data_IF_877654000798
#
_entry.id   IF_877654000798
#
_cell.length_a   1.000
_cell.length_b   1.000
_cell.length_c   1.000
_cell.angle_alpha   90.00
_cell.angle_beta   90.00
_cell.angle_gamma   90.00
#
_symmetry.space_group_name_H-M   'P 1'
#
loop_
_entity.id
_entity.type
_entity.pdbx_description
1 polymer ?
#
# COMPACT_ATOMS: atom_id res chain seq x y z
N UNK A 1 0.29 -8.11 -21.02
CA UNK A 1 1.05 -6.46 -20.99
C UNK A 1 2.24 -7.50 -20.07
N UNK A 2 3.73 -7.11 -19.82
CA UNK A 2 4.25 -8.21 -19.11
C UNK A 2 4.39 -7.79 -17.42
N UNK A 3 4.39 -8.47 -16.52
CA UNK A 3 4.26 -8.53 -15.01
C UNK A 3 5.94 -7.84 -14.88
N UNK A 4 6.71 -7.68 -15.64
CA UNK A 4 8.89 -7.23 -15.76
C UNK A 4 8.14 -5.87 -15.45
N UNK A 5 7.17 -4.78 -15.98
CA UNK A 5 7.11 -3.71 -16.09
C UNK A 5 6.85 -3.19 -14.91
N UNK A 6 6.86 -3.55 -13.67
CA UNK A 6 6.47 -3.07 -12.50
C UNK A 6 7.18 -3.95 -11.28
N UNK A 7 8.63 -4.26 -11.66
CA UNK A 7 9.54 -4.94 -10.72
C UNK A 7 10.01 -3.60 -9.70
N UNK A 8 9.52 -4.28 -8.41
CA UNK A 8 9.77 -3.29 -6.98
C UNK A 8 11.48 -4.10 -7.21
N UNK A 9 12.35 -3.04 -6.52
CA UNK A 9 13.51 -3.13 -6.06
C UNK A 9 14.51 -3.34 -4.61
N UNK A 10 15.16 -3.94 -4.48
CA UNK A 10 15.66 -3.58 -2.91
C UNK A 10 16.39 -2.05 -2.36
N UNK A 11 16.69 -1.58 -3.81
CA UNK A 11 16.85 0.00 -3.19
C UNK A 11 15.90 0.86 -3.13
N UNK A 12 14.13 0.60 -3.42
CA UNK A 12 12.86 0.79 -3.61
C UNK A 12 12.25 0.62 -1.96
N UNK A 13 13.04 -0.46 -1.40
CA UNK A 13 12.76 -1.22 0.02
C UNK A 13 13.61 -0.30 0.94
N UNK A 14 14.56 0.05 0.82
CA UNK A 14 15.27 0.80 1.49
C UNK A 14 14.87 2.09 1.83
N UNK A 15 14.25 2.77 0.69
CA UNK A 15 13.81 4.09 0.81
C UNK A 15 12.57 3.58 1.45
N UNK A 16 11.59 2.87 1.48
CA UNK A 16 10.66 2.66 2.58
C UNK A 16 10.72 2.56 3.60
N UNK A 17 11.74 1.72 3.88
CA UNK A 17 12.00 1.10 5.33
C UNK A 17 12.92 2.67 6.35
N UNK A 18 13.46 3.40 5.36
CA UNK A 18 14.02 4.67 5.77
C UNK A 18 12.83 5.78 6.02
N UNK A 19 12.22 5.73 5.26
CA UNK A 19 10.90 6.87 5.09
C UNK A 19 9.73 6.35 6.68
N UNK A 20 9.84 4.99 6.61
CA UNK A 20 9.30 5.06 7.93
C UNK A 20 9.99 5.40 9.61
N UNK A 21 10.95 4.59 9.41
CA UNK A 21 12.14 5.21 10.44
C UNK A 21 12.17 6.24 10.55
N UNK A 22 11.62 7.60 9.37
CA UNK A 22 12.06 8.69 9.90
C UNK A 22 10.37 9.28 10.38
N UNK A 23 9.56 9.08 9.52
CA UNK A 23 7.86 9.32 10.11
C UNK A 23 8.15 8.64 12.05
N UNK A 24 9.05 7.74 12.22
CA UNK A 24 8.80 7.21 13.84
C UNK A 24 9.86 8.02 14.21
N UNK A 25 10.80 8.79 13.91
CA UNK A 25 11.92 9.77 14.65
C UNK A 25 11.27 11.27 14.80
N UNK A 26 10.80 11.72 14.03
CA UNK A 26 9.48 12.82 14.38
C UNK A 26 9.56 13.55 15.46
N UNK A 27 8.59 12.45 16.11
CA UNK A 27 8.33 13.15 17.73
C UNK A 27 9.18 13.21 18.79
N UNK A 28 10.16 12.53 18.87
CA UNK A 28 11.48 12.61 19.44
C UNK A 28 12.37 13.67 18.85
N UNK A 29 12.45 13.92 17.66
CA UNK A 29 13.38 15.32 17.27
C UNK A 29 12.41 16.76 17.63
N UNK A 30 10.85 16.44 17.52
CA UNK A 30 10.52 17.83 17.75
C UNK A 30 10.39 17.83 19.26
N UNK A 31 10.06 16.80 19.92
CA UNK A 31 10.39 16.93 21.45
C UNK A 31 11.56 17.41 22.07
N UNK A 32 12.84 17.38 21.35
CA UNK A 32 13.66 18.25 21.59
C UNK A 32 14.43 19.82 21.27
N UNK A 33 12.74 20.40 20.67
CA UNK A 33 13.21 21.07 19.86
C UNK A 33 12.75 23.02 21.05
N UNK A 34 11.90 22.43 21.94
CA UNK A 34 11.84 23.27 23.04
C UNK A 34 13.19 23.20 24.45
N UNK A 35 14.24 22.46 24.21
CA UNK A 35 14.93 21.82 24.86
C UNK A 35 16.37 22.71 24.06
N UNK A 36 16.59 22.94 23.28
CA UNK A 36 17.47 23.82 22.83
C UNK A 36 16.79 25.34 22.26
N UNK A 37 15.62 25.52 22.62
CA UNK A 37 15.08 27.01 22.80
C UNK A 37 15.67 27.35 24.26
N UNK A 38 15.14 26.72 25.38
CA UNK A 38 15.50 26.66 26.78
C UNK A 38 17.04 26.69 26.86
N UNK A 39 18.03 26.21 26.08
CA UNK A 39 19.64 26.32 26.14
C UNK A 39 20.01 27.23 25.70
N UNK A 40 19.51 28.29 24.53
CA UNK A 40 19.85 29.43 23.99
C UNK A 40 19.02 30.63 25.08
N UNK A 41 18.12 30.59 25.67
CA UNK A 41 17.86 31.61 26.65
C UNK A 41 18.22 31.35 27.62
N UNK A 42 19.07 30.24 28.80
CA UNK A 42 20.16 30.17 29.20
C UNK A 42 21.53 31.01 29.10
N UNK A 43 21.90 30.55 28.25
CA UNK A 43 23.18 31.59 27.07
C UNK A 43 23.08 32.84 27.00
N UNK A 44 21.58 33.32 27.23
CA UNK A 44 21.71 34.85 26.96
C UNK A 44 20.89 35.55 25.97
N UNK A 45 20.23 34.68 25.24
CA UNK A 45 19.82 34.90 23.75
C UNK A 45 18.20 34.94 24.25
N UNK A 46 17.35 35.54 23.33
CA UNK A 46 16.13 36.23 23.38
C UNK A 46 15.82 34.47 22.83
N UNK A 47 14.31 34.35 23.30
CA UNK A 47 13.75 33.25 23.40
C UNK A 47 12.75 32.91 21.95
N UNK A 48 13.05 32.16 21.03
CA UNK A 48 12.35 31.72 20.27
C UNK A 48 11.46 30.78 20.36
N UNK A 49 10.53 30.80 19.36
CA UNK A 49 9.04 30.27 19.85
C UNK A 49 9.11 29.69 18.35
N UNK A 50 8.35 28.28 18.50
CA UNK A 50 8.15 27.37 17.12
C UNK A 50 6.64 26.89 17.45
N UNK A 51 5.98 27.42 17.25
CA UNK A 51 4.62 26.79 16.74
C UNK A 51 4.29 25.34 16.60
N UNK A 52 3.37 25.12 17.38
CA UNK A 52 2.82 23.35 16.75
C UNK A 52 1.98 23.62 15.30
N UNK A 53 2.80 22.50 14.74
CA UNK A 53 1.71 22.11 13.63
C UNK A 53 1.15 20.71 13.72
N UNK A 54 -0.08 21.04 13.16
CA UNK A 54 -0.74 19.50 13.12
C UNK A 54 -0.23 18.76 11.90
N UNK A 55 0.20 19.18 10.93
CA UNK A 55 0.84 18.33 10.43
C UNK A 55 1.38 17.38 10.68
N UNK A 56 2.11 17.72 11.91
CA UNK A 56 3.38 16.55 12.12
C UNK A 56 2.17 15.79 12.76
N UNK A 57 0.97 15.64 13.39
CA UNK A 57 0.52 14.13 13.33
C UNK A 57 -0.21 13.51 12.57
N UNK A 58 -0.31 13.79 11.23
CA UNK A 58 -0.31 12.63 10.30
C UNK A 58 0.93 11.49 10.21
N UNK A 59 2.34 12.26 10.78
CA UNK A 59 3.54 11.41 10.64
C UNK A 59 3.17 10.19 11.35
N UNK A 60 2.57 10.14 12.39
CA UNK A 60 2.42 8.76 13.54
C UNK A 60 1.58 7.85 12.72
N UNK A 61 0.40 8.35 12.01
CA UNK A 61 -0.67 7.83 11.47
C UNK A 61 0.32 6.86 10.44
N UNK A 62 0.73 7.68 9.02
CA UNK A 62 1.17 7.47 8.28
C UNK A 62 2.46 6.46 8.30
N UNK A 63 3.16 6.75 9.55
CA UNK A 63 4.29 5.50 10.14
C UNK A 63 2.94 4.24 10.19
N UNK A 64 2.14 4.06 11.05
CA UNK A 64 1.42 2.56 10.99
C UNK A 64 0.47 2.65 10.05
N UNK A 65 0.05 3.15 9.07
CA UNK A 65 -0.58 2.74 7.75
C UNK A 65 0.63 1.88 7.17
N UNK A 66 2.09 2.40 6.84
CA UNK A 66 2.87 2.02 6.24
C UNK A 66 3.46 0.49 6.52
N UNK A 67 3.79 0.42 7.94
CA UNK A 67 3.73 -0.43 8.96
C UNK A 67 2.81 -2.03 8.54
N UNK A 68 1.26 -1.42 8.62
CA UNK A 68 0.46 -2.36 8.21
C UNK A 68 0.52 -2.61 7.45
N UNK A 69 0.88 -1.77 6.00
CA UNK A 69 1.05 -2.10 4.97
C UNK A 69 1.03 -3.67 4.07
N UNK A 70 2.03 -4.14 4.90
CA UNK A 70 2.44 -5.52 4.35
C UNK A 70 1.25 -6.43 5.01
N UNK A 71 0.80 -6.44 5.94
CA UNK A 71 -0.28 -7.25 6.22
C UNK A 71 -1.51 -7.31 5.96
N UNK A 72 -1.88 -5.93 5.22
CA UNK A 72 -3.19 -6.01 4.60
C UNK A 72 -3.23 -6.55 2.98
N UNK A 73 -1.66 -5.86 2.78
CA UNK A 73 -1.25 -6.91 1.15
C UNK A 73 -1.15 -8.36 1.65
N UNK A 74 -0.84 -8.79 2.81
CA UNK A 74 -1.31 -10.49 3.15
C UNK A 74 -2.00 -11.05 2.78
N UNK A 75 -2.92 -10.11 3.81
CA UNK A 75 -4.49 -10.58 3.87
C UNK A 75 -5.24 -10.52 2.73
N UNK A 76 -5.18 -9.96 1.66
CA UNK A 76 -5.74 -9.21 0.59
C UNK A 76 -4.99 -10.63 -0.46
N UNK A 77 -3.74 -11.03 -0.40
CA UNK A 77 -3.31 -12.32 -1.20
C UNK A 77 -3.84 -13.63 -0.93
N UNK A 78 -3.92 -13.71 0.29
CA UNK A 78 -4.45 -14.98 0.60
C UNK A 78 -6.26 -14.93 0.47
N UNK A 79 -6.74 -13.98 0.50
CA UNK A 79 -7.98 -13.88 0.17
C UNK A 79 -8.81 -14.44 -1.01
N UNK A 80 -7.42 -13.78 -1.99
CA UNK A 80 -7.27 -13.85 -3.81
C UNK A 80 -6.98 -15.51 -3.99
N UNK A 81 -5.85 -15.45 -3.44
CA UNK A 81 -6.00 -17.39 -3.42
C UNK A 81 -6.59 -18.20 -3.23
N UNK A 82 -7.78 -17.92 -2.71
CA UNK A 82 -8.79 -18.48 -1.81
C UNK A 82 -10.20 -18.45 -3.38
N UNK A 83 -10.42 -17.07 -3.72
CA UNK A 83 -11.57 -16.73 -4.74
C UNK A 83 -10.80 -17.50 -5.92
N UNK A 84 -9.48 -17.37 -6.76
CA UNK A 84 -8.93 -18.19 -7.56
C UNK A 84 -9.13 -19.04 -7.41
N UNK A 85 -8.73 -20.12 -6.41
CA UNK A 85 -8.83 -21.72 -6.00
C UNK A 85 -10.06 -21.80 -6.33
N UNK A 86 -11.33 -21.23 -5.70
CA UNK A 86 -12.96 -21.97 -5.64
C UNK A 86 -13.03 -21.51 -7.35
N UNK A 87 -12.92 -20.70 -8.22
CA UNK A 87 -13.08 -20.28 -9.63
C UNK A 87 -12.22 -21.57 -10.51
N UNK A 88 -10.92 -21.84 -10.39
CA UNK A 88 -10.34 -23.34 -10.51
C UNK A 88 -11.02 -23.97 -10.60
N UNK A 89 -11.76 -24.79 -9.35
CA UNK A 89 -12.29 -25.74 -8.67
C UNK A 89 -13.90 -25.68 -9.99
N UNK A 90 -14.52 -24.88 -9.56
CA UNK A 90 -16.03 -24.46 -11.01
C UNK A 90 -15.31 -24.74 -12.33
N UNK A 91 -14.11 -23.88 -12.69
CA UNK A 91 -14.14 -24.21 -13.91
C UNK A 91 -14.00 -25.56 -14.20
N UNK A 92 -13.18 -26.24 -13.85
CA UNK A 92 -13.31 -27.61 -13.77
C UNK A 92 -13.75 -28.67 -13.66
N UNK A 93 -15.14 -28.29 -12.97
CA UNK A 93 -16.20 -29.06 -12.76
C UNK A 93 -17.05 -29.00 -13.94
N UNK A 94 -17.39 -27.18 -14.56
CA UNK A 94 -17.70 -27.15 -15.75
C UNK A 94 -17.27 -28.09 -16.56
N UNK A 95 -15.93 -27.99 -16.99
CA UNK A 95 -15.43 -29.12 -18.18
C UNK A 95 -15.65 -30.34 -17.72
N UNK A 96 -15.62 -31.03 -16.77
CA UNK A 96 -16.12 -31.89 -16.27
C UNK A 96 -17.01 -32.97 -17.05
N UNK A 97 -18.54 -31.85 -16.31
CA UNK A 97 -19.70 -31.97 -16.89
C UNK A 97 -19.91 -31.71 -18.44
N UNK A 98 -19.50 -31.09 -18.79
CA UNK A 98 -19.12 -30.70 -20.54
C UNK A 98 -18.37 -32.09 -21.09
N UNK A 99 -17.66 -32.63 -20.36
CA UNK A 99 -17.37 -34.22 -21.09
C UNK A 99 -17.98 -35.19 -20.85
N UNK A 100 -18.81 -34.83 -19.96
CA UNK A 100 -20.01 -36.25 -19.58
C UNK A 100 -21.39 -36.01 -20.78
N UNK A 101 -21.57 -34.76 -20.78
CA UNK A 101 -22.63 -34.67 -21.87
C UNK A 101 -22.55 -33.81 -23.13
N UNK A 102 -22.46 -32.67 -23.08
CA UNK A 102 -22.32 -31.94 -24.43
C UNK A 102 -21.71 -30.49 -24.22
N UNK A 103 -21.13 -29.78 -25.43
CA UNK A 103 -20.60 -28.55 -25.55
C UNK A 103 -22.11 -27.37 -25.61
N UNK A 104 -22.95 -28.44 -26.19
CA UNK A 104 -24.54 -27.35 -26.43
C UNK A 104 -25.97 -27.54 -25.30
N UNK A 105 -25.01 -28.28 -23.63
CA UNK A 105 -25.96 -28.48 -23.08
C UNK A 105 -26.94 -27.37 -22.66
N UNK A 106 -27.95 -27.03 -22.35
CA UNK A 106 -27.97 -25.42 -21.60
C UNK A 106 -27.39 -25.66 -20.29
N UNK A 107 -27.19 -24.13 -20.03
CA UNK A 107 -26.68 -24.01 -18.58
C UNK A 107 -27.50 -24.50 -17.32
N UNK A 108 -28.85 -24.09 -18.13
CA UNK A 108 -30.43 -23.79 -17.09
C UNK A 108 -30.60 -25.16 -16.82
N UNK A 109 -30.39 -26.05 -17.76
CA UNK A 109 -30.18 -28.25 -17.46
C UNK A 109 -29.49 -28.61 -16.43
N UNK A 110 -28.45 -27.82 -15.98
CA UNK A 110 -27.56 -28.83 -15.57
C UNK A 110 -27.31 -28.41 -13.21
N UNK A 111 -27.43 -29.49 -12.88
CA UNK A 111 -27.92 -29.24 -11.67
C UNK A 111 -26.53 -28.54 -11.04
N UNK A 112 -27.04 -27.84 -10.39
CA UNK A 112 -25.87 -26.70 -9.73
C UNK A 112 -25.61 -27.19 -8.58
N UNK A 113 -25.88 -28.04 -7.88
CA UNK A 113 -25.68 -28.87 -6.78
C UNK A 113 -24.43 -29.84 -7.24
N UNK A 114 -23.60 -30.02 -8.23
CA UNK A 114 -22.94 -31.13 -8.52
C UNK A 114 -21.40 -30.04 -8.24
N UNK A 115 -21.88 -28.66 -8.24
CA UNK A 115 -20.85 -27.90 -8.27
C UNK A 115 -19.67 -27.99 -6.70
N UNK A 116 -18.86 -27.96 -6.33
CA UNK A 116 -18.18 -28.40 -5.02
C UNK A 116 -18.81 -26.66 -4.16
N UNK A 117 -18.23 -25.82 -5.03
CA UNK A 117 -19.22 -24.16 -4.79
C UNK A 117 -20.47 -24.18 -4.28
N UNK A 118 -21.45 -24.66 -4.60
CA UNK A 118 -23.15 -25.60 -4.12
C UNK A 118 -22.97 -25.54 -2.80
N UNK A 119 -21.76 -26.37 -2.36
CA UNK A 119 -21.78 -26.74 -0.45
C UNK A 119 -21.01 -25.18 0.22
N UNK A 120 -20.19 -24.03 -0.21
CA UNK A 120 -19.73 -23.30 0.40
C UNK A 120 -20.63 -23.31 2.11
N UNK A 121 -19.72 -22.74 3.25
CA UNK A 121 -20.37 -22.73 4.16
C UNK A 121 -21.09 -21.42 3.94
N UNK A 122 -20.58 -20.07 3.32
CA UNK A 122 -21.25 -18.99 3.27
C UNK A 122 -21.03 -18.36 2.02
N UNK A 123 -22.53 -17.72 2.05
CA UNK A 123 -22.63 -16.54 0.76
C UNK A 123 -22.59 -14.88 0.92
N UNK A 124 -22.50 -14.63 -0.16
CA UNK A 124 -22.46 -12.86 -0.14
C UNK A 124 -23.74 -12.27 0.13
N UNK A 125 -24.40 -13.37 -0.34
CA UNK A 125 -26.17 -12.79 -0.62
C UNK A 125 -27.14 -13.37 -0.31
N UNK A 126 -27.00 -14.95 -1.03
CA UNK A 126 -28.06 -15.96 -0.85
C UNK A 126 -27.33 -16.59 -1.35
N UNK A 127 -27.82 -18.18 -0.99
CA UNK A 127 -27.77 -19.31 -1.41
C UNK A 127 -28.29 -19.34 -2.71
N UNK A 128 -27.26 -19.77 -4.05
CA UNK A 128 -27.41 -20.52 -5.43
C UNK A 128 -28.67 -21.17 -5.54
N UNK A 129 -29.89 -21.03 -6.59
CA UNK A 129 -30.81 -21.53 -7.12
C UNK A 129 -30.43 -22.40 -8.44
N UNK A 130 -29.27 -21.92 -8.80
CA UNK A 130 -28.55 -22.22 -10.57
C UNK A 130 -27.18 -22.31 -10.40
N UNK A 131 -27.02 -22.57 -11.71
CA UNK A 131 -25.33 -21.87 -12.00
C UNK A 131 -25.45 -21.05 -12.01
N UNK A 132 -26.36 -20.31 -12.65
CA UNK A 132 -26.18 -18.23 -13.10
C UNK A 132 -25.88 -17.82 -11.32
N UNK A 133 -26.06 -18.01 -10.78
CA UNK A 133 -26.12 -17.68 -8.64
C UNK A 133 -24.81 -17.84 -8.18
N UNK A 134 -23.97 -19.45 -9.02
CA UNK A 134 -23.00 -19.51 -8.34
C UNK A 134 -21.66 -18.93 -9.37
N UNK A 135 -22.21 -18.60 -10.30
CA UNK A 135 -20.71 -17.84 -11.20
C UNK A 135 -21.56 -16.15 -10.50
N UNK A 136 -22.70 -15.89 -10.18
CA UNK A 136 -22.66 -14.22 -9.32
C UNK A 136 -22.34 -14.60 -8.12
N UNK A 137 -22.34 -15.62 -7.19
CA UNK A 137 -20.87 -15.56 -6.13
C UNK A 137 -19.41 -15.66 -6.40
N UNK A 138 -18.96 -16.06 -7.33
CA UNK A 138 -17.94 -15.83 -7.91
C UNK A 138 -17.58 -14.23 -7.78
N UNK A 139 -18.90 -13.57 -8.62
CA UNK A 139 -18.43 -12.30 -9.29
C UNK A 139 -18.01 -10.85 -7.93
N UNK A 140 -19.53 -11.36 -6.69
CA UNK A 140 -19.47 -10.95 -5.67
C UNK A 140 -18.02 -11.09 -5.21
N UNK A 141 -17.32 -12.45 -4.57
CA UNK A 141 -15.91 -12.67 -3.97
C UNK A 141 -15.20 -11.64 -4.42
N UNK A 142 -14.67 -11.76 -5.57
CA UNK A 142 -13.98 -10.82 -6.84
C UNK A 142 -14.47 -9.34 -6.82
N UNK A 143 -15.41 -8.77 -6.09
CA UNK A 143 -15.63 -7.67 -5.92
C UNK A 143 -15.25 -6.86 -4.63
N UNK A 144 -15.26 -7.84 -3.78
CA UNK A 144 -14.94 -7.95 -2.44
C UNK A 144 -13.31 -7.77 -2.77
N UNK A 145 -12.78 -8.70 -3.13
CA UNK A 145 -10.94 -8.15 -3.71
C UNK A 145 -10.99 -7.54 -4.14
N UNK A 146 -11.68 -6.52 -5.13
CA UNK A 146 -11.73 -5.37 -5.88
C UNK A 146 -11.67 -3.78 -4.96
N UNK A 147 -12.47 -4.17 -3.87
CA UNK A 147 -12.78 -3.56 -2.96
C UNK A 147 -11.90 -3.13 -2.00
N UNK A 148 -11.09 -4.27 -1.73
CA UNK A 148 -10.12 -4.49 -0.74
C UNK A 148 -9.18 -3.64 -1.26
N UNK A 149 -8.07 -4.01 -2.64
CA UNK A 149 -7.81 -3.56 -3.73
C UNK A 149 -7.69 -1.60 -3.68
N UNK A 150 -8.68 -1.29 -3.51
CA UNK A 150 -9.85 0.09 -3.30
C UNK A 150 -8.73 0.69 -2.27
N UNK A 151 -8.96 0.14 -0.79
CA UNK A 151 -8.48 0.45 -0.34
C UNK A 151 -7.32 0.63 0.09
N UNK A 152 -6.55 -0.33 -0.68
CA UNK A 152 -4.59 -0.48 -0.52
C UNK A 152 -4.66 1.48 -1.21
N UNK A 153 -5.66 1.33 -2.44
CA UNK A 153 -4.90 2.13 -3.19
C UNK A 153 -5.21 3.76 -2.55
N UNK A 154 -5.96 4.06 -1.73
CA UNK A 154 -6.56 4.99 -0.88
C UNK A 154 -5.10 5.11 0.30
N UNK A 155 -4.93 4.36 0.75
CA UNK A 155 -4.06 4.38 1.66
C UNK A 155 -2.53 4.86 1.07
N UNK A 156 -2.17 4.88 -0.70
CA UNK A 156 -0.85 5.30 -0.80
C UNK A 156 -1.17 6.30 -1.58
N UNK A 157 -2.54 6.90 -1.60
CA UNK A 157 -2.51 8.44 -2.00
C UNK A 157 -2.75 8.99 -0.77
N UNK A 158 -2.91 8.99 0.33
CA UNK A 158 -3.41 9.53 1.73
C UNK A 158 -2.06 9.73 1.79
N UNK A 159 -1.02 8.74 2.23
CA UNK A 159 0.19 8.76 2.83
C UNK A 159 1.14 9.83 2.16
N UNK A 160 0.86 10.06 0.77
CA UNK A 160 1.27 10.45 -0.23
C UNK A 160 1.70 12.65 -0.27
N UNK A 161 0.10 12.45 -0.33
CA UNK A 161 -0.19 13.86 0.07
C UNK A 161 0.04 14.46 1.51
N UNK A 162 -0.41 13.46 1.88
CA UNK A 162 0.57 14.04 3.39
C UNK A 162 1.95 14.02 3.99
N UNK A 163 3.05 13.60 2.76
CA UNK A 163 4.40 13.62 2.86
C UNK A 163 4.98 15.13 2.93
N UNK A 164 3.90 15.68 1.68
CA UNK A 164 4.36 16.84 1.49
C UNK A 164 4.31 17.95 2.80
N UNK A 165 3.06 17.87 3.22
CA UNK A 165 2.91 18.80 4.69
C UNK A 165 4.23 18.50 5.27
N UNK A 166 3.92 16.74 5.74
CA UNK A 166 5.41 16.20 6.74
C UNK A 166 6.22 16.95 6.32
N UNK A 167 7.39 16.77 4.81
CA UNK A 167 8.64 17.76 4.47
C UNK A 167 8.46 19.23 4.97
N UNK A 168 7.41 19.64 4.52
CA UNK A 168 7.39 21.25 4.49
C UNK A 168 7.58 21.81 6.04
N UNK A 169 6.79 20.82 6.95
CA UNK A 169 6.60 21.70 8.39
C UNK A 169 8.43 21.36 9.00
N UNK A 170 9.06 20.08 8.39
CA UNK A 170 10.09 19.17 9.11
C UNK A 170 11.07 20.14 8.30
N UNK A 171 11.15 20.73 7.26
CA UNK A 171 12.55 21.45 6.52
C UNK A 171 12.21 22.92 6.94
N UNK A 172 10.77 23.92 7.25
CA UNK A 172 10.57 24.78 8.14
C UNK A 172 10.92 24.79 9.67
N UNK A 173 10.63 23.71 10.25
CA UNK A 173 11.50 23.70 11.62
C UNK A 173 12.54 23.58 11.98
N UNK A 174 13.30 22.82 11.13
CA UNK A 174 14.86 22.72 10.76
C UNK A 174 15.49 23.98 10.65
N UNK A 175 14.98 24.96 9.58
CA UNK A 175 15.74 26.40 9.16
C UNK A 175 15.43 27.28 10.13
N UNK A 176 14.44 26.85 11.42
CA UNK A 176 13.96 27.84 12.40
C UNK A 176 14.97 28.47 13.52
N UNK A 177 14.93 29.95 13.05
CA UNK A 177 16.05 30.69 14.00
C UNK A 177 16.04 30.03 15.46
N UNK A 178 17.32 29.73 15.85
CA UNK A 178 17.10 29.04 17.39
C UNK A 178 16.75 30.20 18.60
N UNK A 179 17.17 31.68 18.35
CA UNK A 179 16.76 32.56 19.39
C UNK A 179 16.20 33.50 18.48
N UNK A 180 15.63 34.86 18.81
CA UNK A 180 14.84 35.91 17.74
C UNK A 180 16.24 36.89 17.75
N UNK A 181 17.24 37.21 18.46
CA UNK A 181 18.13 37.83 18.19
C UNK A 181 19.61 37.77 17.59
N UNK A 182 19.13 36.54 16.68
CA UNK A 182 20.62 35.91 15.48
C UNK A 182 19.79 34.62 13.91
N UNK A 183 20.21 35.32 12.78
CA UNK A 183 19.70 34.26 12.49
C UNK A 183 19.92 32.93 12.18
N UNK A 184 21.23 32.50 12.81
CA UNK A 184 22.16 31.42 12.82
C UNK A 184 22.37 31.54 14.88
N UNK A 185 22.61 30.01 15.29
CA UNK A 185 22.56 29.12 14.95
C UNK A 185 20.68 28.28 14.39
N UNK A 186 20.76 27.74 13.99
CA UNK A 186 19.16 27.20 12.94
C UNK A 186 19.07 25.82 14.55
N UNK A 187 17.45 26.02 14.48
CA UNK A 187 17.34 24.92 15.27
C UNK A 187 17.88 23.48 15.01
N UNK A 188 18.19 23.14 13.54
CA UNK A 188 18.81 21.87 13.52
C UNK A 188 20.75 22.37 13.86
N UNK A 189 21.07 22.96 13.37
CA UNK A 189 22.57 23.50 14.44
C UNK A 189 22.38 23.06 15.83
N UNK A 190 21.52 23.73 17.03
CA UNK A 190 21.22 23.49 17.87
C UNK A 190 20.98 21.82 18.21
N UNK A 191 20.08 21.91 17.53
CA UNK A 191 20.08 19.83 17.56
C UNK A 191 21.34 19.32 17.90
N UNK A 192 22.26 19.63 16.82
CA UNK A 192 23.23 18.51 16.76
C UNK A 192 24.69 19.15 17.75
N UNK A 193 24.08 19.98 18.60
CA UNK A 193 25.25 20.85 19.45
C UNK A 193 25.51 19.93 20.70
N UNK A 194 24.38 19.06 21.06
CA UNK A 194 24.24 18.12 22.29
C UNK A 194 23.62 16.96 21.92
N UNK A 195 24.79 15.75 22.58
CA UNK A 195 24.04 14.24 22.55
C UNK A 195 22.55 14.36 22.52
N UNK A 196 22.58 14.88 23.96
CA UNK A 196 21.13 14.24 24.17
C UNK A 196 19.59 15.33 23.33
N UNK A 197 19.97 16.38 22.33
CA UNK A 197 18.99 16.53 21.36
C UNK A 197 19.40 15.85 19.93
N UNK A 198 20.52 15.83 19.83
CA UNK A 198 21.17 15.19 18.51
C UNK A 198 19.93 13.85 18.39
N UNK A 199 19.33 14.46 16.66
CA UNK A 199 18.70 13.28 16.16
C UNK A 199 19.43 11.71 15.54
N UNK A 200 18.73 11.04 15.98
CA UNK A 200 18.97 9.72 15.71
C UNK A 200 18.89 9.12 14.06
N UNK A 201 19.73 9.66 12.95
CA UNK A 201 19.72 9.16 11.59
C UNK A 201 20.49 8.41 11.45
N UNK A 202 20.45 7.44 10.42
CA UNK A 202 21.04 6.87 9.71
C UNK A 202 22.00 7.09 8.99
N UNK A 203 23.00 8.17 9.04
CA UNK A 203 23.76 8.61 7.98
C UNK A 203 25.44 8.79 8.93
N UNK A 204 26.52 8.15 7.66
CA UNK A 204 27.74 8.75 8.55
C UNK A 204 28.23 10.46 7.71
N UNK A 205 28.19 10.87 9.19
CA UNK A 205 28.07 12.36 9.08
C UNK A 205 29.80 12.79 8.75
N UNK A 206 30.22 13.59 7.62
CA UNK A 206 31.38 13.69 7.37
C UNK A 206 32.63 14.42 8.45
N UNK A 207 31.55 15.09 9.25
CA UNK A 207 32.29 15.55 10.49
C UNK A 207 31.42 15.99 11.54
N UNK A 208 32.25 15.75 12.84
CA UNK A 208 31.68 16.78 13.87
C UNK A 208 31.07 17.57 13.79
N UNK A 209 31.14 18.87 13.21
CA UNK A 209 31.23 20.08 13.38
C UNK A 209 29.19 19.97 13.44
N UNK A 210 28.33 20.93 14.49
CA UNK A 210 26.91 21.00 14.70
C UNK A 210 26.10 21.45 13.27
N UNK A 211 27.02 21.98 12.57
CA UNK A 211 26.80 23.09 11.19
C UNK A 211 26.06 21.92 9.82
N UNK A 212 27.30 21.45 9.72
CA UNK A 212 27.93 20.30 8.91
C UNK A 212 27.02 19.39 9.03
N UNK A 213 26.81 18.47 10.03
CA UNK A 213 26.14 17.36 10.47
C UNK A 213 24.81 18.07 10.21
N UNK A 214 24.01 19.31 10.95
CA UNK A 214 22.85 19.69 10.65
C UNK A 214 22.45 19.54 8.98
N UNK A 215 23.64 20.34 8.18
CA UNK A 215 23.43 20.34 6.81
C UNK A 215 23.30 19.04 6.12
N UNK A 216 24.00 18.36 6.29
CA UNK A 216 23.81 16.56 5.87
C UNK A 216 22.36 15.91 6.70
N UNK A 217 22.15 16.17 7.60
CA UNK A 217 20.68 15.59 8.13
C UNK A 217 19.62 15.84 7.22
N UNK A 218 19.60 17.26 6.93
CA UNK A 218 18.63 18.20 6.10
C UNK A 218 18.72 17.31 4.89
N UNK A 219 20.09 17.47 4.34
CA UNK A 219 20.02 17.38 2.41
C UNK A 219 19.71 15.20 2.33
N UNK A 220 20.09 15.00 3.23
CA UNK A 220 19.38 13.37 3.21
C UNK A 220 17.96 13.39 3.45
N UNK A 221 17.34 13.83 4.17
CA UNK A 221 16.06 13.64 4.44
C UNK A 221 15.38 14.45 3.44
N UNK A 222 15.98 15.56 2.63
CA UNK A 222 14.99 15.84 1.24
C UNK A 222 15.28 14.96 0.20
N UNK A 223 16.42 14.30 0.13
CA UNK A 223 16.61 13.37 -0.74
C UNK A 223 15.51 12.47 -0.52
N UNK A 224 15.14 11.64 1.02
CA UNK A 224 14.50 10.62 1.65
C UNK A 224 13.09 11.05 0.45
N UNK A 225 12.28 11.88 0.87
CA UNK A 225 11.14 12.41 0.27
C UNK A 225 11.85 12.00 -1.29
N UNK A 226 12.49 13.10 -1.83
CA UNK A 226 12.33 12.59 -3.12
C UNK A 226 12.27 11.22 -3.37
N UNK A 227 12.97 10.38 -2.78
CA UNK A 227 13.15 8.62 -3.24
C UNK A 227 11.70 8.55 -2.86
N UNK A 228 11.04 8.74 -1.57
CA UNK A 228 9.50 7.93 -1.19
C UNK A 228 8.58 8.55 -2.22
N UNK A 229 8.92 10.02 -3.14
CA UNK A 229 8.02 10.35 -3.98
C UNK A 229 7.48 9.10 -5.00
N UNK A 230 8.79 8.65 -5.48
CA UNK A 230 9.15 8.04 -6.66
C UNK A 230 8.82 6.37 -6.39
N UNK A 231 8.58 6.01 -4.93
CA UNK A 231 8.05 4.74 -4.47
C UNK A 231 6.74 4.63 -4.42
N UNK A 232 6.32 5.72 -3.86
CA UNK A 232 4.95 5.61 -3.73
C UNK A 232 4.23 5.97 -5.07
N UNK A 233 4.50 6.47 -5.72
CA UNK A 233 3.83 6.69 -7.27
C UNK A 233 4.07 5.35 -8.37
N UNK A 234 5.19 4.60 -8.07
CA UNK A 234 5.40 3.35 -8.75
C UNK A 234 4.51 2.46 -8.07
N UNK A 235 4.21 1.97 -6.71
CA UNK A 235 3.43 1.42 -5.65
C UNK A 235 2.00 1.94 -6.34
N UNK A 236 1.50 3.42 -6.36
CA UNK A 236 0.31 3.93 -6.71
C UNK A 236 -0.21 3.12 -7.95
N UNK A 237 0.69 3.20 -9.31
CA UNK A 237 0.58 2.78 -10.69
C UNK A 237 0.19 1.42 -10.37
N UNK A 238 1.07 0.35 -9.85
CA UNK A 238 0.81 -0.81 -9.46
C UNK A 238 -0.25 -1.31 -9.10
N UNK A 239 -0.97 -0.79 -7.83
CA UNK A 239 -2.07 -0.98 -7.43
C UNK A 239 -3.40 -0.72 -8.22
N UNK A 240 -3.27 0.54 -9.02
CA UNK A 240 -4.47 0.88 -10.00
C UNK A 240 -4.46 -0.11 -10.93
N UNK A 241 -3.35 -0.95 -11.65
CA UNK A 241 -3.26 -1.34 -12.63
C UNK A 241 -4.20 -3.08 -11.85
N UNK A 242 -3.41 -3.46 -10.60
CA UNK A 242 -4.06 -4.52 -10.03
C UNK A 242 -5.52 -4.02 -10.29
N UNK A 243 -6.00 -3.08 -9.43
CA UNK A 243 -7.78 -2.74 -9.24
C UNK A 243 -7.94 -2.84 -10.73
N UNK A 244 -7.61 -2.25 -11.66
CA UNK A 244 -7.93 -2.29 -13.29
C UNK A 244 -8.41 -3.76 -13.71
N UNK A 245 -7.18 -5.03 -13.60
CA UNK A 245 -7.31 -6.30 -13.54
C UNK A 245 -8.51 -6.52 -13.77
N UNK A 246 -8.47 -6.54 -11.69
CA UNK A 246 -10.15 -6.93 -10.77
C UNK A 246 -11.21 -6.37 -11.16
N UNK A 247 -11.45 -5.54 -12.01
CA UNK A 247 -12.52 -5.03 -12.69
C UNK A 247 -13.18 -5.28 -13.77
N UNK A 248 -11.79 -5.44 -14.89
CA UNK A 248 -11.79 -6.04 -15.85
C UNK A 248 -12.82 -8.10 -15.25
N UNK A 249 -11.89 -8.43 -14.39
CA UNK A 249 -12.74 -9.86 -14.21
C UNK A 249 -14.00 -10.11 -13.38
N UNK A 250 -14.46 -9.11 -12.44
CA UNK A 250 -15.27 -8.71 -12.59
C UNK A 250 -16.55 -9.04 -13.13
N UNK A 251 -15.89 -7.64 -14.28
CA UNK A 251 -17.10 -7.35 -15.54
C UNK A 251 -17.40 -9.17 -16.70
N UNK A 252 -15.97 -9.67 -16.70
CA UNK A 252 -16.34 -10.75 -17.18
C UNK A 252 -17.02 -11.81 -16.63
N UNK A 253 -17.08 -12.13 -14.96
CA UNK A 253 -17.43 -12.93 -14.31
C UNK A 253 -19.15 -12.73 -14.43
N UNK A 254 -19.36 -11.34 -14.27
CA UNK A 254 -20.73 -11.11 -14.57
C UNK A 254 -21.29 -11.00 -15.88
N UNK A 255 -20.58 -11.26 -17.29
CA UNK A 255 -20.87 -11.62 -18.41
C UNK A 255 -20.70 -13.34 -18.78
N UNK A 256 -20.40 -13.60 -18.05
CA UNK A 256 -20.15 -15.16 -18.30
C UNK A 256 -21.44 -15.65 -17.43
N UNK A 257 -22.29 -15.29 -16.56
CA UNK A 257 -23.48 -15.59 -16.62
C UNK A 257 -24.70 -15.30 -17.39
N UNK A 258 -24.33 -15.26 -18.31
CA UNK A 258 -25.14 -14.82 -19.65
C UNK A 258 -24.60 -16.13 -20.69
N UNK A 259 -24.12 -16.56 -20.37
CA UNK A 259 -23.31 -17.79 -21.53
C UNK A 259 -24.82 -19.05 -21.05
N UNK A 260 -25.80 -19.31 -22.57
CA UNK A 260 -26.59 -20.11 -22.65
C UNK A 260 -26.26 -21.37 -23.02
N UNK A 261 -24.93 -21.93 -23.38
CA UNK A 261 -24.54 -23.55 -23.32
C UNK A 261 -23.31 -23.32 -22.37
N UNK A 262 -23.26 -24.63 -22.40
CA UNK A 262 -21.93 -25.37 -21.61
C UNK A 262 -20.63 -24.75 -22.15
N UNK A 263 -20.55 -24.82 -23.68
CA UNK A 263 -19.48 -24.94 -24.39
C UNK A 263 -18.90 -23.31 -24.34
N UNK A 264 -20.31 -22.03 -24.51
CA UNK A 264 -19.78 -21.09 -24.36
C UNK A 264 -19.25 -20.64 -23.05
N UNK A 265 -20.23 -21.15 -21.88
CA UNK A 265 -19.41 -20.58 -20.37
C UNK A 265 -17.89 -21.21 -20.11
N UNK A 266 -17.45 -22.49 -20.41
CA UNK A 266 -15.90 -22.94 -20.43
C UNK A 266 -15.33 -22.11 -21.43
N UNK A 267 -15.35 -21.03 -22.45
CA UNK A 267 -14.80 -20.50 -23.64
C UNK A 267 -14.40 -19.00 -22.54
N UNK A 268 -15.54 -18.41 -21.77
CA UNK A 268 -15.44 -17.59 -20.88
C UNK A 268 -14.88 -17.84 -20.00
N UNK A 269 -14.77 -18.72 -18.93
CA UNK A 269 -14.01 -18.97 -17.93
C UNK A 269 -12.58 -19.36 -18.34
N UNK A 270 -12.56 -19.92 -19.15
CA UNK A 270 -10.50 -20.31 -19.40
C UNK A 270 -10.07 -18.70 -19.88
N UNK A 271 -10.74 -18.00 -20.28
CA UNK A 271 -10.34 -16.34 -20.55
C UNK A 271 -9.87 -15.53 -18.41
N UNK A 272 -10.94 -15.66 -18.27
CA UNK A 272 -11.37 -15.46 -17.01
C UNK A 272 -10.14 -15.16 -16.01
N UNK A 273 -10.09 -16.84 -15.86
CA UNK A 273 -9.08 -17.98 -15.15
C UNK A 273 -7.19 -17.26 -15.33
N UNK A 274 -7.03 -17.00 -16.16
CA UNK A 274 -5.89 -16.37 -16.76
C UNK A 274 -5.38 -14.77 -16.30
N UNK A 275 -6.81 -14.20 -16.79
CA UNK A 275 -6.86 -12.56 -16.02
C UNK A 275 -6.52 -12.85 -14.51
N UNK A 276 -7.53 -13.84 -13.55
CA UNK A 276 -7.49 -14.09 -12.34
C UNK A 276 -5.73 -14.50 -11.83
N UNK A 277 -5.27 -14.94 -12.30
CA UNK A 277 -3.85 -15.67 -12.00
C UNK A 277 -3.30 -14.70 -12.25
N UNK A 278 -3.05 -13.73 -13.03
CA UNK A 278 -2.30 -12.48 -13.32
C UNK A 278 -2.49 -11.71 -12.07
N UNK A 279 -3.48 -11.38 -11.72
CA UNK A 279 -3.79 -10.60 -10.51
C UNK A 279 -3.22 -11.09 -8.77
N UNK A 280 -3.54 -12.70 -8.97
CA UNK A 280 -2.75 -13.08 -8.22
C UNK A 280 -0.94 -13.19 -8.04
N UNK A 281 -0.37 -13.17 -9.01
CA UNK A 281 1.04 -13.55 -9.20
C UNK A 281 1.15 -11.52 -8.95
N UNK A 282 0.44 -10.69 -9.60
CA UNK A 282 1.01 -9.53 -8.72
C UNK A 282 0.67 -9.25 -7.41
N UNK A 283 -0.81 -9.53 -6.86
CA UNK A 283 -0.69 -9.81 -5.20
C UNK A 283 0.63 -10.21 -4.99
N UNK A 284 0.98 -11.32 -5.55
CA UNK A 284 2.32 -12.08 -4.63
C UNK A 284 3.39 -11.38 -4.62
N UNK A 285 3.98 -10.80 -5.89
CA UNK A 285 5.20 -9.89 -6.12
C UNK A 285 5.02 -8.96 -4.97
N UNK A 286 3.65 -7.86 -5.05
CA UNK A 286 3.59 -6.72 -4.05
C UNK A 286 3.93 -7.13 -2.18
N UNK A 287 2.98 -8.24 -2.57
CA UNK A 287 3.60 -9.16 -0.85
C UNK A 287 4.73 -9.63 -0.54
N UNK A 288 5.69 -9.74 -1.45
CA UNK A 288 6.88 -10.47 -1.78
C UNK A 288 8.31 -9.31 -1.05
N UNK A 289 7.82 -8.29 -2.09
CA UNK A 289 8.62 -7.07 -1.85
C UNK A 289 8.51 -6.51 -0.61
N UNK A 290 7.17 -6.47 -0.05
CA UNK A 290 6.40 -5.94 1.41
C UNK A 290 7.32 -6.73 2.56
N UNK A 291 7.15 -8.06 2.45
CA UNK A 291 7.72 -8.91 3.15
C UNK A 291 9.35 -8.59 4.03
N UNK A 292 10.40 -8.35 3.18
CA UNK A 292 11.71 -8.80 2.76
C UNK A 292 11.69 -7.04 3.16
#
# INVERSE_FOLDING_TARGET
>A
MNVLAYEFTVAQRRVLDRYIRFLGSLPATFNAIPMVFERRRRSGHQLAVLARDSRLENARFNQRYLEAFWGRTQALKVLGAGYVADLQAFTRETLEITGRTSRNEPVSQVDFRVYSLSRSPTWKLFPPQDVSDLLHELALRFFELRAQTRQLKYTVVEVYEESFGVKSVFVSAMDHRSCLCHATPTVAQELFADAATTPVWDIAYSSREPAVRAAEYKADIVELFNGWGQVNTQKGLFIEALYQRLDGVCNQLLQAKSATKLGELNFKLAAIIDGTNECLAMLSHLEAWLRR
#
